data_IF_057336052638
#
_entry.id   IF_057336052638
#
_cell.length_a   1.000
_cell.length_b   1.000
_cell.length_c   1.000
_cell.angle_alpha   90.00
_cell.angle_beta   90.00
_cell.angle_gamma   90.00
#
_symmetry.space_group_name_H-M   'P 1'
#
loop_
_entity.id
_entity.type
_entity.pdbx_description
1 polymer ?
#
# COMPACT_ATOMS: atom_id res chain seq x y z
N UNK A 1 5.97 50.94 -16.43
CA UNK A 1 5.31 49.83 -17.27
C UNK A 1 6.11 48.73 -17.37
N UNK A 2 7.17 48.59 -17.21
CA UNK A 2 7.79 46.78 -16.57
C UNK A 2 7.61 45.90 -15.30
N UNK A 3 7.27 47.09 -14.31
CA UNK A 3 7.20 46.74 -12.55
C UNK A 3 6.12 46.54 -12.47
N UNK A 4 5.11 46.92 -12.80
CA UNK A 4 3.44 46.40 -12.99
C UNK A 4 3.45 44.72 -13.26
N UNK A 5 3.53 44.99 -14.46
CA UNK A 5 3.44 42.99 -14.96
C UNK A 5 4.38 42.54 -14.39
N UNK A 6 5.55 42.47 -13.76
CA UNK A 6 5.82 41.60 -13.10
C UNK A 6 5.19 41.44 -11.11
N UNK A 7 5.15 42.25 -10.87
CA UNK A 7 3.89 42.51 -9.58
C UNK A 7 2.60 41.70 -9.76
N UNK A 8 1.90 42.32 -10.89
CA UNK A 8 0.51 41.51 -11.39
C UNK A 8 0.91 39.88 -11.56
N UNK A 9 1.25 39.31 -12.58
CA UNK A 9 2.11 38.05 -12.83
C UNK A 9 2.48 37.40 -11.80
N UNK A 10 3.21 37.71 -10.36
CA UNK A 10 3.47 37.28 -8.94
C UNK A 10 2.49 37.43 -8.54
N UNK A 11 1.73 38.34 -8.06
CA UNK A 11 0.38 38.00 -7.45
C UNK A 11 -0.43 37.18 -7.89
N UNK A 12 -0.58 36.75 -9.46
CA UNK A 12 -1.55 36.02 -10.04
C UNK A 12 -1.06 34.64 -9.37
N UNK A 13 0.00 33.97 -9.56
CA UNK A 13 0.79 32.77 -9.40
C UNK A 13 1.02 32.58 -7.58
N UNK A 14 0.56 33.61 -7.27
CA UNK A 14 0.36 33.49 -5.74
C UNK A 14 -1.03 32.68 -5.39
N UNK A 15 -1.98 33.55 -5.83
CA UNK A 15 -3.53 33.07 -6.06
C UNK A 15 -3.30 32.03 -6.89
N UNK A 16 -2.70 31.78 -7.73
CA UNK A 16 -2.77 30.18 -8.73
C UNK A 16 -2.55 28.98 -7.39
N UNK A 17 -1.06 28.87 -6.37
CA UNK A 17 -0.58 28.47 -5.72
C UNK A 17 -1.85 28.40 -4.42
N UNK A 18 -2.34 28.75 -3.88
CA UNK A 18 -3.65 29.06 -3.30
C UNK A 18 -4.52 28.25 -3.07
N UNK A 19 -5.23 28.38 -4.75
CA UNK A 19 -6.42 27.69 -5.22
C UNK A 19 -5.81 26.16 -5.54
N UNK A 20 -4.49 25.74 -5.71
CA UNK A 20 -4.06 24.33 -5.92
C UNK A 20 -3.42 23.80 -4.59
N UNK A 21 -3.83 24.68 -3.33
CA UNK A 21 -3.65 23.75 -2.08
C UNK A 21 -4.71 23.80 -1.67
N UNK A 22 -5.41 22.48 -1.99
CA UNK A 22 -6.60 21.86 -1.58
C UNK A 22 -6.70 20.19 -1.75
N UNK A 23 -7.45 19.20 -0.94
CA UNK A 23 -7.38 18.25 -1.06
C UNK A 23 -8.00 17.56 -2.61
N UNK A 24 -9.29 18.23 -2.78
CA UNK A 24 -9.44 17.75 -4.37
C UNK A 24 -8.93 17.75 -5.05
N UNK A 25 -7.60 19.13 -5.19
CA UNK A 25 -6.53 19.27 -6.12
C UNK A 25 -5.75 17.76 -6.17
N UNK A 26 -4.79 17.47 -5.17
CA UNK A 26 -4.31 16.66 -4.75
C UNK A 26 -4.91 14.95 -5.43
N UNK A 27 -6.34 14.83 -5.07
CA UNK A 27 -6.77 13.91 -5.72
C UNK A 27 -6.84 13.78 -7.21
N UNK A 28 -7.20 15.22 -7.72
CA UNK A 28 -7.16 14.98 -9.29
C UNK A 28 -5.90 15.00 -9.92
N UNK A 29 -4.68 15.39 -9.20
CA UNK A 29 -3.20 15.17 -9.75
C UNK A 29 -2.91 13.60 -9.18
N UNK A 30 -3.55 12.90 -8.36
CA UNK A 30 -3.44 11.96 -8.02
C UNK A 30 -4.13 10.77 -9.51
N UNK A 31 -4.95 11.35 -9.87
CA UNK A 31 -6.05 10.78 -10.94
C UNK A 31 -5.32 10.73 -11.76
N UNK A 32 -4.96 11.71 -12.39
CA UNK A 32 -3.80 12.19 -13.60
C UNK A 32 -2.88 11.54 -13.20
N UNK A 33 -1.87 11.68 -12.63
CA UNK A 33 -0.84 10.34 -12.73
C UNK A 33 -0.95 8.99 -12.57
N UNK A 34 -1.93 8.59 -12.11
CA UNK A 34 -2.86 6.75 -11.98
C UNK A 34 -3.14 6.35 -13.61
N UNK A 35 -4.21 7.41 -14.05
CA UNK A 35 -4.46 7.61 -15.24
C UNK A 35 -3.49 7.25 -16.30
N UNK A 36 -2.18 8.23 -16.25
CA UNK A 36 -1.41 8.21 -16.74
C UNK A 36 -0.16 6.21 -16.80
N UNK A 37 -0.19 6.15 -15.72
CA UNK A 37 0.48 4.64 -15.19
C UNK A 37 -0.45 3.82 -15.80
N UNK A 38 -1.88 4.05 -15.79
CA UNK A 38 -2.88 2.78 -16.41
C UNK A 38 -2.73 2.67 -17.60
N UNK A 39 -2.81 3.87 -18.43
CA UNK A 39 -2.46 3.91 -19.87
C UNK A 39 -1.26 3.59 -20.52
N UNK A 40 0.07 4.25 -19.86
CA UNK A 40 1.25 3.24 -20.43
C UNK A 40 1.36 1.68 -20.12
N UNK A 41 0.66 1.39 -19.61
CA UNK A 41 0.90 -0.44 -18.92
C UNK A 41 -0.25 -1.15 -20.12
N UNK A 42 -1.46 -0.39 -20.44
CA UNK A 42 -2.32 -0.99 -21.45
C UNK A 42 -1.31 -1.07 -22.68
N UNK A 43 -0.91 0.13 -22.85
CA UNK A 43 -0.14 0.72 -24.42
C UNK A 43 0.76 -0.69 -24.44
N UNK A 44 1.17 -0.73 -23.29
CA UNK A 44 2.82 -1.83 -23.11
C UNK A 44 2.02 -2.89 -23.55
N UNK A 45 1.29 -3.38 -23.00
CA UNK A 45 0.30 -4.73 -23.35
C UNK A 45 -0.84 -4.59 -23.94
N UNK A 46 -0.80 -3.94 -25.36
CA UNK A 46 -1.63 -4.01 -26.69
C UNK A 46 -2.84 -4.24 -26.25
N UNK A 47 -3.31 -2.95 -24.73
CA UNK A 47 -4.68 -2.72 -24.70
C UNK A 47 -5.28 -3.95 -24.01
N UNK A 48 -4.51 -5.07 -23.46
CA UNK A 48 -5.17 -6.10 -22.47
C UNK A 48 -5.34 -5.81 -21.08
N UNK A 49 -6.47 -5.75 -20.44
CA UNK A 49 -6.74 -5.27 -19.44
C UNK A 49 -6.48 -6.46 -18.15
N UNK A 50 -6.01 -7.78 -18.57
CA UNK A 50 -5.50 -8.76 -17.83
C UNK A 50 -4.05 -8.73 -17.45
N UNK A 51 -3.42 -7.97 -18.33
CA UNK A 51 -1.91 -7.82 -17.77
C UNK A 51 -1.92 -7.34 -16.84
N UNK A 52 -2.76 -6.56 -15.90
CA UNK A 52 -2.98 -6.19 -14.79
C UNK A 52 -3.05 -7.53 -13.55
N UNK A 53 -3.80 -8.84 -13.77
CA UNK A 53 -4.23 -9.60 -13.01
C UNK A 53 -2.97 -10.40 -13.18
N UNK A 54 -1.73 -10.82 -14.13
CA UNK A 54 -0.83 -11.50 -14.45
C UNK A 54 -1.01 -12.85 -14.37
N UNK A 55 -2.04 -13.58 -14.89
CA UNK A 55 -2.21 -15.01 -14.82
C UNK A 55 -0.76 -15.70 -15.41
N UNK A 56 -0.59 -16.82 -15.13
CA UNK A 56 0.20 -17.97 -14.86
C UNK A 56 -0.08 -19.67 -15.64
N UNK A 57 0.12 -20.22 -16.02
CA UNK A 57 -0.15 -21.87 -16.56
C UNK A 57 -0.20 -22.35 -15.24
N UNK A 58 0.87 -22.17 -14.28
CA UNK A 58 1.44 -22.82 -13.25
C UNK A 58 0.02 -23.29 -12.33
N UNK A 59 -1.26 -22.21 -12.67
CA UNK A 59 -2.01 -22.42 -11.33
C UNK A 59 -3.36 -21.51 -12.30
N UNK A 60 -3.33 -21.58 -13.77
CA UNK A 60 -4.63 -21.08 -14.58
C UNK A 60 -4.40 -22.12 -15.44
N UNK A 61 -5.47 -23.00 -15.72
CA UNK A 61 -5.33 -23.68 -16.80
C UNK A 61 -5.98 -22.62 -18.26
N UNK A 62 -5.58 -22.37 -19.39
CA UNK A 62 -5.65 -22.15 -20.72
C UNK A 62 -6.82 -21.95 -20.88
N UNK A 63 -6.86 -23.95 -21.19
CA UNK A 63 -8.13 -24.47 -22.02
C UNK A 63 -9.71 -23.93 -21.31
N UNK A 64 -9.97 -23.64 -19.71
CA UNK A 64 -10.85 -23.79 -18.57
C UNK A 64 -11.08 -22.53 -17.97
N UNK A 65 -10.11 -21.25 -18.26
CA UNK A 65 -9.64 -20.21 -17.61
C UNK A 65 -11.08 -19.20 -18.36
N UNK A 66 -11.39 -18.29 -17.68
CA UNK A 66 -12.46 -16.88 -17.87
C UNK A 66 -11.36 -16.45 -19.46
N UNK A 67 -12.22 -16.17 -20.13
CA UNK A 67 -12.02 -15.57 -21.91
C UNK A 67 -11.27 -14.54 -21.90
N UNK A 68 -12.03 -13.71 -20.72
CA UNK A 68 -11.23 -12.10 -20.40
C UNK A 68 -9.94 -12.49 -20.11
N UNK A 69 -8.88 -13.52 -20.05
CA UNK A 69 -7.95 -13.79 -19.11
C UNK A 69 -6.98 -14.51 -20.43
N UNK A 70 -5.57 -13.26 -20.30
CA UNK A 70 -5.10 -13.64 -21.41
C UNK A 70 -3.71 -14.74 -19.78
N UNK A 71 -3.71 -15.79 -20.39
CA UNK A 71 -2.58 -17.28 -19.50
C UNK A 71 -1.41 -17.15 -20.20
N UNK A 72 -0.25 -16.83 -19.19
CA UNK A 72 0.89 -16.53 -19.83
C UNK A 72 1.71 -17.74 -19.57
N UNK A 73 2.31 -18.30 -21.24
CA UNK A 73 3.08 -19.85 -20.86
C UNK A 73 4.38 -20.38 -19.65
N UNK A 74 4.41 -21.01 -19.19
CA UNK A 74 5.90 -21.02 -18.91
C UNK A 74 5.70 -20.14 -17.23
N UNK A 75 5.25 -19.84 -16.65
CA UNK A 75 4.56 -18.39 -16.04
C UNK A 75 4.05 -19.29 -14.52
N UNK A 76 4.75 -19.03 -13.63
CA UNK A 76 3.41 -18.92 -12.17
C UNK A 76 2.45 -17.58 -12.13
N UNK A 77 2.32 -16.87 -12.89
CA UNK A 77 1.90 -15.64 -12.80
C UNK A 77 2.57 -14.82 -11.26
N UNK A 78 1.30 -13.80 -11.28
CA UNK A 78 1.53 -13.64 -9.65
C UNK A 78 0.26 -13.46 -9.18
N UNK A 79 0.17 -12.80 -7.74
CA UNK A 79 -1.19 -12.57 -6.85
C UNK A 79 -2.16 -12.59 -7.09
N UNK A 80 -1.76 -11.30 -8.12
CA UNK A 80 -3.55 -10.61 -9.19
C UNK A 80 -4.33 -11.85 -9.33
N UNK A 81 -3.90 -12.78 -9.97
CA UNK A 81 -4.47 -14.55 -10.19
C UNK A 81 -5.53 -14.98 -9.25
N UNK A 82 -4.75 -15.11 -8.31
CA UNK A 82 -5.85 -15.57 -6.89
C UNK A 82 -6.64 -14.70 -6.46
N UNK A 83 -6.03 -12.41 -6.48
CA UNK A 83 -7.30 -11.79 -6.37
C UNK A 83 -8.55 -11.81 -7.13
N UNK A 84 -8.00 -12.09 -8.41
CA UNK A 84 -8.89 -12.48 -9.46
C UNK A 84 -10.37 -13.50 -9.43
N UNK A 85 -9.63 -14.45 -8.93
CA UNK A 85 -10.06 -16.17 -8.65
C UNK A 85 -11.01 -15.56 -7.60
N UNK A 86 -10.82 -14.90 -6.54
CA UNK A 86 -11.19 -15.00 -5.26
C UNK A 86 -12.35 -13.49 -5.19
N UNK A 87 -12.19 -12.90 -6.41
CA UNK A 87 -13.30 -11.54 -6.92
C UNK A 87 -14.39 -12.23 -7.63
N UNK A 88 -13.85 -13.36 -8.33
CA UNK A 88 -15.32 -14.12 -9.05
C UNK A 88 -16.33 -15.00 -7.59
N UNK A 89 -15.87 -15.77 -6.87
CA UNK A 89 -16.30 -16.09 -5.84
C UNK A 89 -15.73 -15.63 -4.41
N UNK A 90 -15.74 -14.79 -3.18
CA UNK A 90 -15.25 -14.50 -2.76
C UNK A 90 -15.29 -15.39 -1.48
N UNK A 91 -16.35 -16.36 -1.28
CA UNK A 91 -16.64 -17.08 -0.07
C UNK A 91 -16.69 -18.28 -0.35
N UNK A 92 -15.53 -18.91 -1.56
CA UNK A 92 -15.19 -20.48 -1.65
C UNK A 92 -14.81 -21.15 -0.60
N UNK A 93 -15.14 -22.32 -0.93
CA UNK A 93 -14.55 -23.45 -0.14
C UNK A 93 -13.98 -24.24 -1.09
N UNK A 94 -13.92 -23.97 -2.72
CA UNK A 94 -13.23 -24.90 -3.63
C UNK A 94 -12.03 -24.44 -3.72
N UNK A 95 -10.83 -24.92 -3.79
CA UNK A 95 -9.51 -25.46 -4.42
C UNK A 95 -8.84 -24.61 -5.33
N UNK A 96 -9.85 -25.75 -6.33
CA UNK A 96 -10.03 -25.60 -7.96
C UNK A 96 -11.24 -24.81 -8.35
N UNK A 97 -11.46 -24.23 -9.07
CA UNK A 97 -12.68 -23.47 -9.92
C UNK A 97 -12.48 -22.92 -10.99
N UNK A 98 -13.25 -22.67 -12.15
CA UNK A 98 -12.84 -21.76 -13.32
C UNK A 98 -11.82 -21.91 -13.62
N UNK A 99 -11.02 -23.18 -14.03
CA UNK A 99 -9.57 -22.98 -14.73
C UNK A 99 -8.58 -22.56 -13.77
N UNK A 100 -8.79 -22.03 -12.39
CA UNK A 100 -7.99 -21.78 -11.58
C UNK A 100 -8.36 -22.37 -10.14
N UNK A 101 -6.22 -22.57 -9.85
CA UNK A 101 -5.91 -23.18 -8.45
C UNK A 101 -5.53 -22.50 -7.49
N UNK A 102 -5.96 -22.47 -6.38
CA UNK A 102 -5.89 -21.41 -5.13
C UNK A 102 -4.28 -22.22 -4.51
N UNK A 103 -3.26 -22.16 -4.63
CA UNK A 103 -1.81 -22.81 -4.16
C UNK A 103 -2.16 -22.76 -3.02
N UNK A 104 -2.20 -21.81 -1.93
CA UNK A 104 -2.35 -22.06 -0.40
C UNK A 104 -4.04 -20.97 -0.29
N UNK A 105 -4.99 -21.79 -0.19
CA UNK A 105 -6.54 -21.08 -0.04
C UNK A 105 -6.64 -20.31 1.23
N UNK A 106 -6.54 -20.68 2.12
CA UNK A 106 -6.56 -20.16 3.40
C UNK A 106 -5.61 -18.99 3.49
N UNK A 107 -4.47 -18.74 3.04
CA UNK A 107 -3.62 -17.77 3.12
C UNK A 107 -3.67 -16.35 2.16
N UNK A 108 -4.53 -17.39 0.94
CA UNK A 108 -5.33 -16.34 -0.39
C UNK A 108 -6.11 -15.45 0.29
N UNK A 109 -7.30 -16.63 0.70
CA UNK A 109 -8.21 -15.92 1.00
C UNK A 109 -9.00 -14.70 2.67
N UNK A 110 -7.82 -15.04 3.29
CA UNK A 110 -7.38 -13.77 4.48
C UNK A 110 -7.60 -12.34 4.02
N UNK A 111 -7.02 -12.34 2.19
CA UNK A 111 -7.14 -10.99 2.49
C UNK A 111 -8.51 -10.58 1.56
N UNK A 112 -9.56 -10.69 2.04
CA UNK A 112 -10.91 -10.72 1.34
C UNK A 112 -11.11 -9.29 1.34
N UNK A 113 -10.89 -8.33 1.25
CA UNK A 113 -11.48 -6.99 1.00
C UNK A 113 -11.44 -5.85 -0.38
N UNK A 114 -10.35 -6.69 -1.51
CA UNK A 114 -10.20 -6.11 -2.78
C UNK A 114 -11.40 -7.54 -3.27
N UNK A 115 -11.16 -8.72 -2.98
CA UNK A 115 -11.75 -9.95 -3.49
C UNK A 115 -13.56 -9.09 -3.16
N UNK A 116 -14.15 -8.93 -2.34
CA UNK A 116 -15.31 -8.81 -2.19
C UNK A 116 -15.72 -7.08 -2.74
N UNK A 117 -14.80 -6.15 -3.01
CA UNK A 117 -15.22 -4.96 -3.28
C UNK A 117 -15.48 -4.92 -4.70
N UNK A 118 -14.60 -5.94 -5.58
CA UNK A 118 -14.65 -6.28 -6.67
C UNK A 118 -15.78 -6.76 -7.03
N UNK A 119 -16.05 -8.02 -6.82
CA UNK A 119 -17.64 -8.64 -6.70
C UNK A 119 -18.74 -7.85 -6.06
N UNK A 120 -18.41 -7.05 -5.53
CA UNK A 120 -19.91 -6.40 -5.22
C UNK A 120 -19.95 -5.42 -6.34
N UNK A 121 -18.79 -4.71 -7.06
CA UNK A 121 -19.23 -3.97 -8.44
C UNK A 121 -19.13 -4.97 -9.74
N UNK A 122 -18.67 -5.93 -9.67
CA UNK A 122 -19.30 -6.82 -10.97
C UNK A 122 -20.60 -7.02 -10.62
N UNK A 123 -21.32 -7.34 -9.43
CA UNK A 123 -22.94 -8.03 -9.72
C UNK A 123 -23.75 -6.97 -9.53
N UNK A 124 -23.32 -5.04 -9.79
CA UNK A 124 -23.72 -4.21 -9.63
C UNK A 124 -23.54 -3.51 -10.89
N UNK A 125 -22.81 -3.97 -11.55
CA UNK A 125 -22.25 -3.37 -13.50
C UNK A 125 -22.08 -4.30 -14.48
N UNK A 126 -21.86 -3.76 -15.89
CA UNK A 126 -21.78 -4.85 -16.95
C UNK A 126 -19.85 -4.68 -17.06
N UNK A 127 -19.51 -4.34 -15.97
CA UNK A 127 -17.88 -4.14 -16.95
C UNK A 127 -17.13 -5.72 -16.25
N UNK A 128 -15.92 -6.09 -17.14
CA UNK A 128 -15.43 -6.77 -17.31
C UNK A 128 -14.50 -6.72 -15.72
N UNK A 129 -14.08 -8.49 -15.23
CA UNK A 129 -13.73 -8.06 -13.80
C UNK A 129 -12.44 -7.86 -13.71
N UNK A 130 -11.19 -8.09 -14.82
CA UNK A 130 -10.27 -7.36 -14.63
C UNK A 130 -10.10 -5.65 -14.75
N UNK A 131 -11.25 -5.38 -15.39
CA UNK A 131 -11.29 -3.54 -15.30
C UNK A 131 -11.65 -2.78 -14.17
N UNK A 132 -12.62 -3.86 -13.33
CA UNK A 132 -13.16 -3.31 -12.04
C UNK A 132 -12.28 -3.45 -11.16
N UNK A 133 -11.13 -4.28 -11.15
CA UNK A 133 -10.10 -4.34 -9.86
C UNK A 133 -8.88 -3.34 -10.51
N UNK A 134 -8.84 -3.13 -11.61
CA UNK A 134 -8.36 -1.70 -11.89
C UNK A 134 -8.71 -0.42 -11.22
N UNK A 135 -10.27 -0.25 -11.48
CA UNK A 135 -10.75 1.30 -11.27
C UNK A 135 -10.98 0.96 -9.60
N UNK A 136 -11.09 -0.08 -9.08
CA UNK A 136 -10.60 -0.11 -7.35
C UNK A 136 -9.59 0.21 -6.80
N UNK A 137 -8.13 -0.19 -7.38
CA UNK A 137 -6.98 0.15 -7.13
C UNK A 137 -6.70 1.43 -7.14
N UNK A 138 -7.13 1.78 -8.69
CA UNK A 138 -7.26 3.38 -8.94
C UNK A 138 -7.58 4.63 -8.32
N UNK A 139 -8.78 4.07 -7.95
CA UNK A 139 -9.98 5.02 -6.64
C UNK A 139 -9.53 4.97 -5.95
N UNK A 140 -8.62 3.84 -4.81
CA UNK A 140 -8.34 3.71 -3.41
C UNK A 140 -7.12 4.80 -3.94
N UNK A 141 -6.28 4.70 -4.58
CA UNK A 141 -5.28 5.98 -4.85
C UNK A 141 -5.43 7.27 -4.83
N UNK A 142 -7.00 7.47 -6.04
CA UNK A 142 -6.94 9.09 -5.45
C UNK A 142 -7.64 9.45 -4.62
N UNK A 143 -8.19 8.43 -3.66
CA UNK A 143 -8.90 8.24 -2.05
C UNK A 143 -7.19 8.77 -1.47
N UNK A 144 -6.38 8.11 -1.27
CA UNK A 144 -4.98 8.36 -0.35
C UNK A 144 -4.40 9.31 -0.66
N UNK A 145 -4.58 9.96 -1.82
CA UNK A 145 -4.00 11.49 -2.41
C UNK A 145 -5.15 12.08 -1.39
N UNK A 146 -6.24 12.68 -1.61
CA UNK A 146 -7.11 13.45 -0.75
C UNK A 146 -6.68 13.25 0.43
N UNK A 147 -6.34 11.98 1.50
CA UNK A 147 -6.30 12.06 2.85
C UNK A 147 -4.59 12.34 2.95
N UNK A 148 -3.83 11.87 2.02
CA UNK A 148 -2.42 12.57 2.08
C UNK A 148 -2.37 13.84 2.36
N UNK A 149 -3.49 14.48 1.48
CA UNK A 149 -3.49 16.38 1.20
C UNK A 149 -3.75 16.80 2.76
N UNK A 150 -5.00 16.29 3.06
CA UNK A 150 -5.32 16.44 4.31
C UNK A 150 -4.60 16.52 5.55
N UNK A 151 -3.64 15.46 5.64
CA UNK A 151 -2.86 15.11 6.38
C UNK A 151 -1.08 16.64 6.58
N UNK A 152 -1.07 16.45 4.87
CA UNK A 152 -0.22 17.73 4.64
C UNK A 152 -0.75 19.09 4.85
N UNK A 153 -1.65 19.38 5.08
CA UNK A 153 -2.71 20.83 5.43
C UNK A 153 -2.36 20.64 6.92
N UNK A 154 -2.51 19.37 7.68
CA UNK A 154 -2.80 19.38 9.18
C UNK A 154 -1.55 19.91 9.48
N UNK A 155 -0.47 19.93 8.61
CA UNK A 155 1.18 20.36 9.36
C UNK A 155 1.67 21.55 8.68
N UNK A 156 1.10 22.16 8.03
CA UNK A 156 1.06 23.21 7.27
C UNK A 156 2.14 22.81 6.01
N UNK A 157 1.58 21.91 5.16
CA UNK A 157 2.36 21.86 4.16
C UNK A 157 1.16 21.84 3.14
N UNK A 158 1.60 22.17 1.74
CA UNK A 158 0.69 22.54 0.52
C UNK A 158 -0.12 20.36 0.10
N UNK A 159 -0.96 20.84 -0.30
CA UNK A 159 -2.38 19.41 -0.53
C UNK A 159 -1.46 19.14 -1.39
N UNK A 160 -0.53 19.41 -2.10
CA UNK A 160 0.13 18.29 -3.53
C UNK A 160 0.95 17.49 -3.29
N UNK A 161 1.85 17.35 -2.18
CA UNK A 161 2.37 16.70 -0.97
C UNK A 161 1.74 15.37 -0.84
N UNK A 162 0.13 15.17 -0.99
CA UNK A 162 -0.85 14.13 -0.52
C UNK A 162 -0.68 13.06 -1.77
N UNK A 163 -0.42 13.71 -3.05
CA UNK A 163 0.19 12.42 -3.93
C UNK A 163 1.24 11.77 -3.68
N UNK A 164 2.56 11.82 -2.66
CA UNK A 164 3.97 11.04 -2.51
C UNK A 164 3.04 10.05 -1.66
N UNK A 165 2.17 10.35 -0.97
CA UNK A 165 1.44 9.78 0.14
C UNK A 165 0.83 8.25 -0.79
N UNK A 166 0.00 8.62 -1.77
CA UNK A 166 -0.54 8.02 -2.80
C UNK A 166 -0.02 7.13 -3.84
N UNK A 167 1.42 7.22 -4.48
CA UNK A 167 1.84 7.15 -5.36
C UNK A 167 3.29 6.15 -5.13
N UNK A 168 3.63 5.58 -3.75
CA UNK A 168 4.76 5.19 -3.39
C UNK A 168 4.95 3.96 -4.00
N UNK A 169 6.18 3.78 -4.15
CA UNK A 169 6.25 2.23 -5.09
C UNK A 169 5.41 0.98 -5.12
N UNK A 170 5.58 0.65 -3.76
CA UNK A 170 4.55 -0.86 -3.46
C UNK A 170 3.18 -0.27 -3.56
N UNK A 171 2.64 0.64 -3.75
CA UNK A 171 1.59 1.06 -4.05
C UNK A 171 0.87 0.91 -5.59
N UNK A 172 2.38 1.51 -6.17
CA UNK A 172 2.16 1.55 -8.00
C UNK A 172 2.40 -0.09 -8.57
N UNK A 173 3.37 -0.94 -7.80
CA UNK A 173 3.14 -2.34 -7.87
C UNK A 173 2.10 -2.85 -7.54
N UNK A 174 1.19 -2.18 -6.24
CA UNK A 174 -0.07 -2.87 -6.43
C UNK A 174 -1.20 -2.91 -7.05
N UNK A 175 -1.06 -1.82 -7.79
CA UNK A 175 -2.04 -1.39 -9.03
C UNK A 175 -1.30 -2.31 -10.11
N UNK A 176 -0.25 -2.13 -10.64
CA UNK A 176 0.31 -3.12 -11.87
C UNK A 176 -0.01 -4.13 -11.84
N UNK A 177 -0.55 -5.18 -10.64
CA UNK A 177 -1.03 -6.13 -10.63
C UNK A 177 -1.77 -6.49 -9.74
N UNK A 178 -2.69 -5.83 -9.61
CA UNK A 178 -4.16 -6.34 -9.23
C UNK A 178 -4.16 -6.67 -7.60
N UNK A 179 -3.29 -6.03 -6.74
CA UNK A 179 -3.01 -6.62 -5.77
C UNK A 179 -3.85 -5.55 -4.78
N UNK A 180 -3.67 -6.10 -3.07
CA UNK A 180 -4.82 -5.57 -1.97
C UNK A 180 -4.02 -4.30 -1.63
N UNK A 181 -2.77 -4.16 -1.80
CA UNK A 181 -2.51 -2.22 -0.89
C UNK A 181 -2.69 -1.16 -1.32
N UNK A 182 -3.30 -0.83 -2.70
CA UNK A 182 -3.51 0.36 -2.62
C UNK A 182 -5.56 0.42 -1.96
N UNK A 183 -6.42 -0.54 -1.85
CA UNK A 183 -6.93 -0.40 -1.33
C UNK A 183 -6.59 -0.63 0.39
N UNK A 184 -6.09 -1.47 0.81
CA UNK A 184 -5.78 -1.64 2.26
C UNK A 184 -4.79 -0.40 2.49
N UNK A 185 -4.31 0.32 1.80
CA UNK A 185 -3.75 1.53 2.59
C UNK A 185 -4.69 2.95 1.88
N UNK A 186 -5.43 2.59 1.55
CA UNK A 186 -6.77 3.99 1.79
C UNK A 186 -7.34 3.47 2.72
N UNK A 187 -7.58 2.37 3.60
CA UNK A 187 -8.60 2.22 4.58
C UNK A 187 -7.69 2.29 5.74
N UNK A 188 -6.18 2.15 5.89
CA UNK A 188 -5.63 2.41 6.90
C UNK A 188 -5.04 3.99 7.09
N UNK A 189 -5.19 5.14 5.91
CA UNK A 189 -4.45 6.39 5.88
C UNK A 189 -6.44 6.80 6.09
N UNK A 190 -7.21 6.71 5.64
CA UNK A 190 -8.31 7.02 6.28
C UNK A 190 -8.68 7.08 7.57
N UNK A 191 -8.32 5.70 8.74
CA UNK A 191 -8.52 5.10 9.70
C UNK A 191 -7.60 5.85 10.32
N UNK A 192 -6.29 6.14 10.06
CA UNK A 192 -5.16 6.87 10.62
C UNK A 192 -6.10 8.66 10.67
N UNK A 193 -6.79 9.12 9.83
CA UNK A 193 -6.95 10.48 9.62
C UNK A 193 -8.18 10.54 10.68
N UNK A 194 -9.28 9.89 10.56
CA UNK A 194 -10.59 9.63 11.51
C UNK A 194 -9.97 9.39 13.12
N UNK A 195 -8.64 8.89 13.41
CA UNK A 195 -8.34 8.55 14.36
C UNK A 195 -7.62 9.73 15.25
N UNK A 196 -7.36 10.35 14.84
CA UNK A 196 -6.67 12.15 14.69
C UNK A 196 -7.84 12.86 14.82
N UNK A 197 -8.76 12.79 14.22
CA UNK A 197 -9.96 13.86 13.93
C UNK A 197 -11.04 13.35 15.14
N UNK A 198 -10.61 12.12 15.91
CA UNK A 198 -11.18 11.59 17.38
C UNK A 198 -12.22 11.26 16.86
N UNK A 199 -12.78 11.10 15.57
CA UNK A 199 -13.94 10.46 14.84
C UNK A 199 -13.79 8.33 15.13
N UNK A 200 -13.52 8.26 16.31
CA UNK A 200 -13.29 6.46 16.59
C UNK A 200 -14.06 5.52 15.65
N UNK A 201 -15.31 5.56 15.71
CA UNK A 201 -16.13 4.60 14.71
C UNK A 201 -15.90 4.62 13.71
N UNK A 202 -15.98 5.82 12.77
CA UNK A 202 -15.12 5.76 11.39
C UNK A 202 -13.59 5.06 11.25
N UNK A 203 -13.18 5.24 12.58
CA UNK A 203 -11.51 4.46 12.38
C UNK A 203 -11.47 3.35 12.82
N UNK A 204 -11.97 2.73 12.96
CA UNK A 204 -12.08 1.22 13.48
C UNK A 204 -12.93 0.93 12.17
N UNK A 205 -13.73 1.28 11.77
CA UNK A 205 -14.10 0.64 10.35
C UNK A 205 -13.82 0.89 9.30
N UNK A 206 -12.91 1.98 8.98
CA UNK A 206 -11.89 1.88 7.88
C UNK A 206 -10.62 1.07 8.58
N UNK A 207 -10.01 0.83 9.72
CA UNK A 207 -9.22 -0.06 9.90
C UNK A 207 -9.22 -1.87 9.88
N UNK A 208 -10.54 -1.60 10.16
CA UNK A 208 -11.40 -3.24 10.24
C UNK A 208 -11.37 -3.62 8.28
N UNK A 209 -11.26 -2.35 7.31
CA UNK A 209 -11.76 -2.80 6.35
C UNK A 209 -10.12 -3.04 5.78
N UNK A 210 -9.14 -2.06 5.79
CA UNK A 210 -7.77 -2.18 5.80
C UNK A 210 -7.37 -3.44 6.30
N UNK A 211 -7.37 -3.67 7.53
CA UNK A 211 -7.18 -5.74 8.17
C UNK A 211 -7.83 -6.52 7.55
N UNK A 212 -8.70 -6.54 6.77
CA UNK A 212 -9.96 -7.28 5.80
C UNK A 212 -9.37 -7.19 4.51
N UNK A 213 -8.59 -6.45 4.08
CA UNK A 213 -8.05 -6.09 2.54
C UNK A 213 -6.35 -6.90 3.03
N UNK A 214 -5.32 -6.42 3.97
CA UNK A 214 -4.28 -6.66 4.52
C UNK A 214 -4.10 -6.83 5.46
N UNK A 215 -4.02 -8.11 5.92
CA UNK A 215 -3.71 -8.30 7.67
C UNK A 215 -1.84 -7.39 8.42
N UNK A 216 -1.29 -6.97 7.46
CA UNK A 216 0.10 -6.28 8.03
C UNK A 216 -0.46 -5.41 8.14
N UNK A 217 -1.65 -4.32 7.49
CA UNK A 217 -2.30 -3.00 8.67
C UNK A 217 -2.44 -2.89 9.82
N UNK A 218 -2.17 -4.32 10.51
CA UNK A 218 -2.79 -4.29 11.70
C UNK A 218 -1.73 -3.89 12.28
N UNK A 219 -0.63 -4.13 12.48
CA UNK A 219 0.78 -4.06 12.69
C UNK A 219 1.14 -1.88 12.65
N UNK A 220 0.42 -1.65 12.38
CA UNK A 220 -0.07 0.04 12.71
C UNK A 220 -0.43 0.52 13.51
N UNK A 221 -2.16 -0.45 13.84
CA UNK A 221 -3.19 -0.09 14.69
C UNK A 221 -2.47 -0.54 15.59
N UNK A 222 -1.66 -1.80 15.98
CA UNK A 222 -1.12 -2.53 17.27
C UNK A 222 -0.51 -1.36 17.91
N UNK A 223 0.45 -0.84 17.34
CA UNK A 223 1.35 0.13 17.54
C UNK A 223 0.73 1.77 18.08
N UNK A 224 -0.16 2.22 17.45
CA UNK A 224 -1.18 2.63 18.28
C UNK A 224 -2.43 2.58 19.42
N UNK A 225 -2.14 0.83 19.70
CA UNK A 225 -3.46 0.21 20.78
C UNK A 225 -2.33 0.37 22.32
N UNK A 226 -1.23 -0.18 21.55
CA UNK A 226 0.20 -0.36 22.93
C UNK A 226 0.09 0.95 23.54
N UNK A 227 0.45 2.09 22.21
CA UNK A 227 0.26 3.41 23.25
C UNK A 227 -0.72 3.81 24.11
N UNK A 228 -1.83 3.28 23.50
CA UNK A 228 -2.78 3.73 24.03
C UNK A 228 -3.15 3.17 25.57
N UNK A 229 -2.46 2.20 25.75
CA UNK A 229 -2.62 1.23 27.16
C UNK A 229 -1.05 1.76 27.84
N UNK A 230 -0.05 1.92 27.47
CA UNK A 230 0.77 2.76 27.70
C UNK A 230 0.42 3.98 28.78
N UNK A 231 -0.06 4.62 27.96
CA UNK A 231 -0.71 5.75 28.84
C UNK A 231 -2.03 5.71 29.64
N UNK A 232 -2.68 4.71 29.59
CA UNK A 232 -3.88 4.03 30.94
C UNK A 232 -3.51 3.42 32.01
N UNK A 233 -1.96 3.33 31.71
CA UNK A 233 -0.97 2.40 32.95
C UNK A 233 -0.50 3.59 33.83
N UNK A 234 -0.13 5.08 32.89
CA UNK A 234 0.45 5.57 33.59
C UNK A 234 -0.70 6.85 34.22
N UNK A 235 -1.80 6.98 33.55
CA UNK A 235 -2.90 7.64 33.92
C UNK A 235 -3.73 7.14 35.45
N UNK A 236 -4.25 8.65 36.04
CA UNK A 236 -5.16 8.09 37.15
C UNK A 236 -6.03 7.76 36.53
N UNK A 237 -6.89 7.49 37.63
CA UNK A 237 -8.85 7.14 37.39
C UNK A 237 -9.30 8.01 36.26
N UNK A 238 -9.47 9.45 36.13
CA UNK A 238 -9.64 10.45 35.41
C UNK A 238 -9.60 10.13 33.68
N UNK A 239 -8.51 9.37 33.56
CA UNK A 239 -8.11 8.90 31.76
C UNK A 239 -8.51 7.88 31.64
N UNK A 240 -9.12 6.46 32.69
CA UNK A 240 -9.90 5.60 32.50
C UNK A 240 -11.55 5.72 31.74
N UNK A 241 -12.00 7.03 32.25
CA UNK A 241 -13.11 7.13 31.07
C UNK A 241 -12.80 7.37 29.95
N UNK A 242 -11.78 8.29 29.58
CA UNK A 242 -11.09 8.95 28.47
C UNK A 242 -10.80 7.70 27.25
N UNK A 243 -9.74 7.03 27.97
CA UNK A 243 -9.04 6.27 27.10
C UNK A 243 -9.25 4.73 26.96
N UNK A 244 -10.80 4.37 27.72
CA UNK A 244 -11.21 2.53 27.66
C UNK A 244 -12.43 2.86 26.17
N UNK A 245 -12.93 4.33 26.37
CA UNK A 245 -13.90 3.79 24.85
C UNK A 245 -13.09 3.72 23.76
N UNK A 246 -11.13 4.24 23.80
CA UNK A 246 -10.76 4.40 22.72
C UNK A 246 -10.18 3.03 22.41
N UNK A 247 -9.59 2.60 23.10
CA UNK A 247 -9.05 1.27 22.98
C UNK A 247 -10.27 0.01 22.60
N UNK A 248 -11.19 0.19 22.74
CA UNK A 248 -12.48 -0.84 22.49
C UNK A 248 -13.08 -0.48 21.23
N UNK A 249 -12.61 0.39 20.70
CA UNK A 249 -12.71 1.19 19.47
C UNK A 249 -11.57 0.45 18.55
N UNK A 250 -10.30 0.50 19.10
CA UNK A 250 -8.92 -0.28 18.21
C UNK A 250 -9.02 -1.72 18.62
N UNK A 251 -9.96 -2.32 19.19
CA UNK A 251 -10.31 -3.80 19.27
C UNK A 251 -11.26 -4.31 18.33
N UNK A 252 -11.91 -3.16 17.74
CA UNK A 252 -12.92 -3.85 16.32
C UNK A 252 -11.79 -4.15 15.66
N UNK A 253 -11.33 -3.73 14.62
CA UNK A 253 -10.19 -4.31 13.91
C UNK A 253 -9.70 -5.68 14.11
N UNK A 254 -9.08 -5.75 15.01
CA UNK A 254 -8.83 -6.99 15.51
C UNK A 254 -9.62 -8.25 15.57
N UNK A 255 -10.88 -7.48 16.38
CA UNK A 255 -12.02 -8.61 16.20
C UNK A 255 -12.36 -9.06 14.91
N UNK A 256 -12.63 -8.44 14.21
CA UNK A 256 -13.07 -8.39 12.80
C UNK A 256 -12.08 -9.50 11.72
N UNK A 257 -10.70 -9.35 11.98
CA UNK A 257 -9.41 -9.98 11.63
C UNK A 257 -9.50 -11.43 11.92
N UNK A 258 -9.97 -11.29 13.33
CA UNK A 258 -9.69 -12.75 14.05
C UNK A 258 -10.95 -13.97 13.62
N UNK A 259 -12.07 -12.89 13.25
CA UNK A 259 -13.33 -13.88 13.06
C UNK A 259 -13.45 -13.92 11.74
N UNK A 260 -12.91 -13.72 11.03
CA UNK A 260 -12.18 -13.75 9.36
C UNK A 260 -11.33 -15.00 9.66
N UNK A 261 -10.47 -15.10 10.18
CA UNK A 261 -9.08 -16.31 10.45
C UNK A 261 -10.12 -17.12 10.90
N UNK A 262 -11.04 -16.95 12.08
CA UNK A 262 -11.39 -18.28 12.54
C UNK A 262 -12.75 -18.94 11.48
N UNK A 263 -13.02 -18.45 10.91
CA UNK A 263 -14.18 -18.70 9.72
C UNK A 263 -13.29 -19.40 8.29
N UNK A 264 -12.06 -18.57 8.23
CA UNK A 264 -10.94 -19.48 7.29
C UNK A 264 -10.61 -20.81 7.88
N UNK A 265 -10.20 -20.93 9.12
CA UNK A 265 -10.13 -22.03 9.76
C UNK A 265 -10.73 -23.24 9.76
N UNK A 266 -12.48 -22.67 10.13
CA UNK A 266 -13.74 -23.95 9.70
C UNK A 266 -13.67 -24.34 8.36
N UNK A 267 -13.66 -23.55 7.25
CA UNK A 267 -13.44 -23.41 5.97
C UNK A 267 -12.26 -24.78 5.29
N UNK A 268 -11.10 -24.52 5.84
CA UNK A 268 -10.06 -24.93 5.03
C UNK A 268 -9.20 -25.71 6.23
N UNK A 269 -9.95 -25.88 7.24
CA UNK A 269 -8.87 -26.77 8.38
C UNK A 269 -7.28 -26.29 8.94
N UNK A 270 -7.21 -25.27 8.62
CA UNK A 270 -5.61 -24.21 8.51
C UNK A 270 -5.68 -22.59 9.15
N UNK A 271 -5.16 -22.49 10.02
CA UNK A 271 -4.90 -20.78 10.30
C UNK A 271 -4.07 -20.58 9.27
N UNK A 272 -4.28 -19.12 8.60
CA UNK A 272 -3.78 -18.13 7.66
C UNK A 272 -2.80 -17.71 7.69
N UNK A 273 -2.91 -17.41 8.84
CA UNK A 273 -1.49 -16.81 9.45
C UNK A 273 -0.22 -17.66 9.72
N UNK A 274 -0.31 -19.04 9.94
CA UNK A 274 0.38 -20.01 10.11
C UNK A 274 0.82 -20.66 8.87
N UNK A 275 0.02 -20.39 7.51
CA UNK A 275 0.05 -21.03 6.16
C UNK A 275 1.14 -19.88 5.88
N UNK A 276 1.50 -18.85 6.08
CA UNK A 276 2.72 -17.59 5.32
C UNK A 276 4.12 -17.57 5.99
N UNK A 277 4.34 -19.01 6.72
CA UNK A 277 5.75 -18.54 8.23
C UNK A 277 6.47 -18.87 7.39
N UNK A 278 6.89 -19.08 5.62
CA UNK A 278 8.03 -18.99 4.88
C UNK A 278 8.44 -17.98 4.92
N UNK A 279 7.56 -16.82 4.65
CA UNK A 279 8.08 -15.24 4.38
C UNK A 279 8.58 -14.44 5.44
N UNK A 280 8.35 -15.13 6.65
CA UNK A 280 8.75 -13.74 7.48
C UNK A 280 9.80 -14.71 8.12
N UNK A 281 10.83 -13.61 8.99
CA UNK A 281 12.19 -13.85 9.29
C UNK A 281 12.15 -13.09 10.66
N UNK A 282 13.02 -13.61 11.98
CA UNK A 282 13.57 -11.99 12.76
C UNK A 282 14.28 -10.87 11.71
N UNK A 283 13.26 -9.97 12.08
CA UNK A 283 13.94 -8.31 11.35
C UNK A 283 15.34 -8.15 12.31
N UNK A 284 16.71 -7.59 11.61
CA UNK A 284 16.58 -7.79 10.24
C UNK A 284 17.45 -8.78 9.43
N UNK A 285 17.90 -9.79 10.13
CA UNK A 285 18.17 -10.82 9.79
C UNK A 285 18.08 -11.54 8.18
N UNK A 286 17.05 -11.50 8.02
CA UNK A 286 16.47 -12.45 6.73
C UNK A 286 16.96 -11.09 5.42
N UNK A 287 16.94 -10.22 5.66
CA UNK A 287 16.83 -8.67 5.04
C UNK A 287 18.30 -8.23 4.52
N UNK A 288 18.90 -8.57 6.12
CA UNK A 288 20.40 -8.26 5.59
C UNK A 288 21.39 -9.47 4.80
N UNK A 289 20.70 -10.70 4.82
CA UNK A 289 21.11 -11.86 4.19
C UNK A 289 20.96 -12.11 2.62
N UNK A 290 20.10 -11.49 2.66
CA UNK A 290 19.21 -11.12 1.09
C UNK A 290 20.23 -9.98 0.60
N UNK A 291 20.64 -8.95 1.15
CA UNK A 291 21.52 -8.12 0.67
C UNK A 291 23.18 -8.25 0.12
N UNK A 292 23.69 -9.16 1.10
CA UNK A 292 24.98 -9.77 0.71
C UNK A 292 25.19 -10.97 -0.27
N UNK A 293 23.55 -11.41 -0.44
CA UNK A 293 23.83 -12.87 -1.73
C UNK A 293 23.02 -12.10 -2.83
N UNK A 294 23.88 -11.05 -2.90
CA UNK A 294 23.69 -10.32 -4.11
C UNK A 294 24.84 -10.72 -5.02
N UNK A 295 23.85 -11.64 -6.56
CA UNK A 295 24.97 -12.54 -7.11
C UNK A 295 25.61 -11.52 -8.75
N UNK A 296 25.06 -10.34 -8.61
CA UNK A 296 25.89 -9.60 -9.40
C UNK A 296 27.18 -9.10 -9.12
N UNK A 297 27.89 -9.67 -10.06
CA UNK A 297 29.30 -9.15 -10.11
C UNK A 297 29.71 -7.79 -10.64
N UNK A 298 30.21 -6.74 -9.99
CA UNK A 298 30.03 -5.15 -10.40
C UNK A 298 30.52 -4.59 -11.29
N UNK A 299 31.03 -5.71 -11.88
CA UNK A 299 31.93 -5.46 -13.49
C UNK A 299 30.76 -6.36 -14.11
N UNK A 300 29.81 -7.11 -14.07
CA UNK A 300 29.59 -7.78 -15.18
C UNK A 300 28.44 -6.73 -16.00
N UNK A 301 28.52 -7.04 -17.26
CA UNK A 301 28.47 -6.06 -18.38
C UNK A 301 26.84 -6.87 -18.93
N UNK A 302 25.55 -6.16 -19.45
CA UNK A 302 24.10 -6.69 -19.92
C UNK A 302 23.36 -6.65 -19.17
N UNK A 303 21.79 -6.71 -19.76
CA UNK A 303 20.78 -6.34 -19.26
C UNK A 303 20.39 -6.92 -17.58
N UNK A 304 20.74 -8.25 -17.70
CA UNK A 304 20.56 -8.96 -16.20
C UNK A 304 21.47 -8.60 -15.18
N UNK A 305 22.69 -7.99 -15.39
CA UNK A 305 23.43 -6.95 -14.27
C UNK A 305 23.27 -5.54 -14.03
N UNK A 306 22.49 -5.10 -15.04
CA UNK A 306 21.85 -3.74 -15.00
C UNK A 306 20.69 -3.81 -14.11
N UNK A 307 20.11 -5.19 -14.58
CA UNK A 307 18.77 -4.86 -13.49
C UNK A 307 19.07 -5.17 -12.09
N UNK A 308 19.79 -6.21 -11.87
CA UNK A 308 20.57 -6.67 -10.41
C UNK A 308 21.37 -5.61 -9.62
N UNK A 309 21.72 -4.78 -10.39
CA UNK A 309 22.05 -3.25 -9.73
C UNK A 309 21.20 -1.95 -9.90
N UNK A 310 20.10 -1.97 -10.25
CA UNK A 310 19.01 -1.53 -10.04
C UNK A 310 18.29 -1.98 -8.77
N UNK A 311 17.81 -3.27 -8.75
CA UNK A 311 17.29 -3.92 -7.22
C UNK A 311 17.99 -3.79 -6.23
N UNK A 312 19.45 -3.37 -6.66
CA UNK A 312 20.61 -3.25 -5.41
C UNK A 312 20.10 -1.55 -4.88
N UNK A 313 20.55 -1.11 -5.41
CA UNK A 313 20.00 0.54 -5.73
C UNK A 313 18.82 0.94 -4.72
N UNK A 314 17.28 0.06 -5.35
CA UNK A 314 16.17 0.18 -5.13
C UNK A 314 16.31 0.15 -3.24
N UNK A 315 17.35 -1.05 -2.98
CA UNK A 315 17.07 -1.81 -1.81
C UNK A 315 17.75 -1.04 -0.87
N UNK A 316 18.61 -0.43 -1.11
CA UNK A 316 19.64 0.68 -0.70
C UNK A 316 19.02 2.23 -0.48
N UNK A 317 17.78 2.15 -1.36
CA UNK A 317 17.79 3.24 -1.03
C UNK A 317 16.19 3.18 -0.28
N UNK A 318 16.06 2.41 -0.11
CA UNK A 318 14.67 2.09 0.37
C UNK A 318 15.32 2.02 2.20
N UNK A 319 16.56 1.60 2.70
CA UNK A 319 17.38 1.41 3.83
C UNK A 319 17.06 2.75 4.15
N UNK A 320 18.09 3.96 3.30
CA UNK A 320 18.44 5.26 3.41
C UNK A 320 17.04 5.70 3.90
N UNK A 321 16.15 5.70 3.13
CA UNK A 321 14.76 6.33 3.17
C UNK A 321 14.32 6.24 4.78
N UNK A 322 14.23 4.12 5.11
CA UNK A 322 13.79 4.29 6.55
C UNK A 322 14.51 4.35 7.72
N UNK A 323 16.15 4.69 7.17
CA UNK A 323 16.82 5.00 8.34
C UNK A 323 16.47 6.80 8.54
N UNK A 324 16.62 7.63 7.29
CA UNK A 324 16.09 8.80 7.63
C UNK A 324 14.68 9.21 8.24
N UNK A 325 13.73 7.88 8.17
CA UNK A 325 12.19 8.38 8.95
C UNK A 325 12.81 8.15 10.36
N UNK A 326 13.50 6.99 10.17
CA UNK A 326 13.72 6.58 11.91
C UNK A 326 14.79 7.69 12.78
N UNK A 327 15.39 8.59 11.77
CA UNK A 327 15.62 9.42 12.40
C UNK A 327 15.33 10.66 12.43
N UNK A 328 14.33 10.94 11.92
CA UNK A 328 13.02 12.48 11.84
C UNK A 328 11.97 12.07 13.10
N UNK A 329 12.10 10.71 13.51
CA UNK A 329 11.05 10.39 14.72
C UNK A 329 10.78 11.35 16.04
N UNK A 330 12.45 11.91 16.52
CA UNK A 330 12.08 12.85 17.59
C UNK A 330 11.94 14.59 17.13
N UNK A 331 11.30 14.64 15.70
CA UNK A 331 11.13 15.89 15.42
C UNK A 331 10.14 16.10 14.56
N UNK A 332 9.10 14.94 14.40
CA UNK A 332 7.63 14.89 13.82
C UNK A 332 6.90 15.26 15.12
N UNK A 333 5.63 16.08 14.60
CA UNK A 333 4.45 16.67 15.03
C UNK A 333 3.43 15.11 15.08
N UNK A 334 3.71 14.15 14.69
CA UNK A 334 2.70 12.86 14.38
C UNK A 334 2.51 12.78 15.63
N UNK A 335 1.07 12.32 16.59
CA UNK A 335 0.79 11.86 17.11
C UNK A 335 1.96 10.72 18.05
N UNK A 336 2.01 10.23 19.09
CA UNK A 336 3.00 9.25 19.75
C UNK A 336 2.47 7.83 19.47
N UNK A 337 1.43 7.65 19.66
CA UNK A 337 0.95 6.25 19.14
C UNK A 337 1.68 5.89 17.39
N UNK A 338 0.64 6.93 16.75
CA UNK A 338 1.23 6.66 15.09
C UNK A 338 2.65 6.88 14.98
N UNK A 339 3.60 7.29 15.44
CA UNK A 339 4.95 7.08 15.68
C UNK A 339 5.20 5.63 16.14
N UNK A 340 4.92 4.95 17.23
CA UNK A 340 4.82 3.43 17.74
C UNK A 340 4.74 2.44 16.71
N UNK A 341 3.16 2.84 15.57
CA UNK A 341 2.95 2.21 14.46
C UNK A 341 3.46 2.68 13.48
N UNK A 342 4.47 2.86 13.24
CA UNK A 342 5.67 3.78 12.08
C UNK A 342 6.55 2.34 12.73
N UNK A 343 7.23 2.46 14.32
CA UNK A 343 8.19 1.33 14.17
C UNK A 343 7.55 0.09 14.20
N UNK A 344 6.52 -0.54 14.52
CA UNK A 344 5.92 -1.78 14.19
C UNK A 344 6.13 -2.26 12.77
N UNK A 345 5.76 -1.09 11.93
CA UNK A 345 5.59 -1.11 10.49
C UNK A 345 6.95 -1.27 9.71
N UNK A 346 7.94 -0.70 10.89
CA UNK A 346 9.69 -0.68 10.28
C UNK A 346 10.16 -2.13 10.43
N UNK A 347 9.55 -3.08 11.93
CA UNK A 347 10.12 -4.11 12.32
C UNK A 347 8.95 -5.32 11.22
N UNK A 348 8.26 -4.89 10.70
CA UNK A 348 7.97 -6.10 9.76
C UNK A 348 8.75 -5.52 8.52
N UNK A 349 8.57 -4.65 7.59
CA UNK A 349 9.15 -4.38 6.67
C UNK A 349 10.59 -4.92 6.92
N UNK A 350 11.24 -5.16 7.62
CA UNK A 350 12.47 -5.66 8.07
C UNK A 350 12.56 -6.85 8.36
N UNK A 351 11.39 -7.72 8.20
CA UNK A 351 11.36 -9.12 8.59
C UNK A 351 11.57 -10.51 7.27
N UNK A 352 10.86 -9.66 6.32
CA UNK A 352 11.11 -10.81 4.77
C UNK A 352 12.65 -10.50 4.54
N UNK A 353 13.04 -11.73 3.26
CA UNK A 353 13.93 -11.39 2.48
C UNK A 353 13.65 -10.53 1.95
N UNK A 354 14.87 -9.59 1.25
CA UNK A 354 14.72 -8.64 -0.11
C UNK A 354 15.13 -9.38 -1.01
N UNK A 355 14.27 -10.04 -1.74
CA UNK A 355 14.92 -10.45 -3.03
C UNK A 355 14.74 -10.14 -3.76
N UNK A 356 15.25 -10.48 -4.92
CA UNK A 356 15.47 -9.44 -6.35
C UNK A 356 13.79 -9.44 -6.98
N UNK A 357 12.80 -9.87 -6.29
CA UNK A 357 11.23 -9.29 -6.86
C UNK A 357 11.01 -7.80 -6.07
N UNK A 358 10.48 -7.40 -6.68
CA UNK A 358 9.58 -6.43 -6.27
C UNK A 358 9.25 -6.42 -4.83
N UNK A 359 9.07 -7.27 -4.64
CA UNK A 359 8.38 -8.23 -3.04
C UNK A 359 8.57 -7.18 -1.89
N UNK A 360 9.86 -6.51 -1.91
CA UNK A 360 10.41 -5.99 -0.31
C UNK A 360 9.55 -4.38 -0.25
N UNK A 361 9.38 -3.66 -1.56
CA UNK A 361 8.67 -2.84 -1.49
C UNK A 361 7.27 -2.95 -1.64
N UNK A 362 6.06 -3.55 -1.36
CA UNK A 362 5.12 -4.09 -1.44
C UNK A 362 5.19 -4.41 0.68
N UNK A 363 5.89 -5.48 0.93
CA UNK A 363 6.52 -5.54 2.37
C UNK A 363 6.55 -4.24 2.82
N UNK A 364 6.96 -3.24 2.91
CA UNK A 364 7.28 -1.97 3.08
C UNK A 364 6.45 -0.87 2.78
N UNK A 365 5.15 -1.09 2.21
CA UNK A 365 4.50 -0.49 1.80
C UNK A 365 3.69 0.69 3.49
N UNK A 366 3.67 -0.04 4.03
CA UNK A 366 2.76 0.52 5.28
C UNK A 366 4.12 1.54 5.81
N UNK A 367 4.68 1.13 6.45
CA UNK A 367 6.65 1.50 6.79
C UNK A 367 6.73 2.78 5.55
N UNK A 368 6.25 2.64 4.59
CA UNK A 368 7.22 3.94 3.60
C UNK A 368 6.03 4.97 4.11
N UNK A 369 4.43 4.51 4.02
CA UNK A 369 3.59 5.42 4.07
C UNK A 369 3.30 6.53 5.14
N UNK A 370 3.49 5.20 6.11
CA UNK A 370 3.14 6.29 7.66
C UNK A 370 4.93 6.73 7.63
N UNK A 371 5.93 6.51 7.58
CA UNK A 371 6.84 7.30 7.24
C UNK A 371 6.72 8.61 6.64
N UNK A 372 5.75 8.56 5.37
CA UNK A 372 5.67 9.81 4.58
C UNK A 372 5.00 11.16 5.60
N UNK A 373 3.88 10.28 6.64
CA UNK A 373 2.89 11.25 6.92
C UNK A 373 4.16 11.32 8.28
N UNK A 374 5.14 11.11 8.52
CA UNK A 374 6.69 11.56 9.76
C UNK A 374 7.15 12.54 8.93
N UNK A 375 7.68 12.48 8.15
CA UNK A 375 8.33 13.50 7.11
C UNK A 375 7.72 14.70 7.10
N UNK A 376 6.24 14.30 6.56
CA UNK A 376 5.24 15.63 6.46
C UNK A 376 5.03 16.28 7.92
N UNK A 377 5.09 15.45 9.08
CA UNK A 377 4.65 16.37 9.98
C UNK A 377 5.95 16.94 10.85
N UNK A 378 7.08 16.82 10.33
CA UNK A 378 7.90 17.19 11.07
C UNK A 378 8.31 18.76 11.59
N UNK A 379 8.87 19.31 12.26
CA UNK A 379 8.86 20.60 12.55
C UNK A 379 9.94 21.72 11.60
N UNK A 380 10.84 21.47 10.98
CA UNK A 380 11.55 21.52 9.93
C UNK A 380 11.92 21.56 8.76
N UNK A 381 11.37 22.49 8.12
CA UNK A 381 11.32 22.41 6.42
C UNK A 381 11.87 21.91 5.83
N UNK A 382 13.00 20.98 5.86
CA UNK A 382 14.00 20.50 5.06
C UNK A 382 13.56 19.11 4.47
N UNK A 383 12.28 19.30 3.38
CA UNK A 383 11.81 18.18 2.73
C UNK A 383 12.12 17.94 1.64
N UNK A 384 12.94 18.89 1.00
CA UNK A 384 13.35 18.93 -0.29
C UNK A 384 14.09 17.45 -1.41
N UNK A 385 15.10 17.22 -0.35
CA UNK A 385 16.03 15.83 -1.04
C UNK A 385 15.35 14.75 -0.59
N UNK A 386 14.50 14.53 0.30
CA UNK A 386 13.65 12.97 0.72
C UNK A 386 12.53 12.99 -0.30
N UNK A 387 11.63 13.85 -0.21
CA UNK A 387 10.50 14.34 -1.18
C UNK A 387 11.11 13.50 -2.75
N UNK A 388 12.62 14.20 -2.61
CA UNK A 388 13.02 14.10 -4.39
C UNK A 388 13.68 13.20 -4.77
N UNK A 389 13.89 12.40 -3.28
CA UNK A 389 14.52 10.85 -3.65
C UNK A 389 13.13 9.84 -4.04
N UNK A 390 12.30 9.89 -3.27
CA UNK A 390 10.83 9.18 -3.18
C UNK A 390 10.28 9.60 -4.62
N UNK A 391 10.18 10.86 -5.07
CA UNK A 391 9.34 10.91 -6.33
C UNK A 391 10.80 10.50 -7.69
N UNK A 392 11.76 10.07 -7.53
CA UNK A 392 12.76 10.10 -8.12
C UNK A 392 12.38 8.04 -8.34
N UNK A 393 12.35 7.52 -7.49
CA UNK A 393 12.37 6.09 -6.91
C UNK A 393 10.64 5.52 -7.85
N UNK A 394 9.81 6.61 -7.17
CA UNK A 394 8.34 6.63 -8.35
C UNK A 394 8.80 6.35 -9.24
N UNK A 395 9.60 7.52 -9.99
CA UNK A 395 9.21 7.77 -11.40
C UNK A 395 9.87 5.81 -12.19
N UNK A 396 11.45 5.69 -11.38
CA UNK A 396 11.50 4.30 -11.86
C UNK A 396 11.34 3.71 -11.61
N UNK A 397 10.18 3.02 -10.84
CA UNK A 397 9.28 2.11 -10.60
C UNK A 397 8.05 1.99 -11.75
N UNK A 398 7.24 3.28 -11.61
CA UNK A 398 6.67 3.76 -13.14
C UNK A 398 7.00 3.12 -14.08
N UNK A 399 8.33 3.68 -14.23
CA UNK A 399 9.13 3.00 -15.71
C UNK A 399 8.95 1.63 -15.92
N UNK A 400 9.45 0.93 -14.61
CA UNK A 400 9.96 -0.20 -15.32
C UNK A 400 8.58 -1.17 -15.08
N UNK A 401 7.25 -0.92 -14.35
CA UNK A 401 6.06 -2.02 -14.22
C UNK A 401 5.39 -1.12 -15.52
N UNK A 402 5.36 -0.01 -15.48
CA UNK A 402 4.60 0.47 -16.92
C UNK A 402 4.88 -0.12 -18.30
N UNK A 403 5.85 -0.23 -18.47
CA UNK A 403 6.92 -0.40 -19.64
C UNK A 403 6.92 -2.20 -19.68
N UNK A 404 6.29 -2.85 -18.90
CA UNK A 404 6.29 -4.30 -18.59
C UNK A 404 7.58 -5.04 -19.07
N UNK A 405 8.84 -4.31 -18.07
CA UNK A 405 9.88 -5.23 -18.00
C UNK A 405 10.15 -6.21 -16.90
#
# INVERSE_FOLDING_TARGET
>A
MLRDETEERSLDRVGLWRRLDSPGWAAALTAAVVLVFVVLRLVANGGDLSAFVVAGDRFVDPRTAPAELTVREDSSGYDGAFVYRLALDPFTDQRVARGMTLDNPAYRQQRIGLPVTAWLVAAATPLPLPLILILVNALALVGAGWFGARFAQAYGRHASLGVLVAISPGLLIGLARDLNEPLAWLGLLAGLWWWRSERYPLAAAAFAAAALTRETTLVVVAGISVWQLVELARGGREELGRRVPRILWLLVPMACALAWQAWLYGVWGRLPVLSGQGNIGVPPFRMVTSLLDHDGGWLDTGRDALLSHLWLAERLWLLAFLAYVAWSLPRTRLPRGMRLGWVFALLLALAPAWERDVQFFRAATEAIGVGLLVLLARRDARLGLPLAGIAAMVAVVAAVHALAL
#
